data_IF_222602179174
#
_entry.id   IF_222602179174
#
_cell.length_a   1.000
_cell.length_b   1.000
_cell.length_c   1.000
_cell.angle_alpha   90.00
_cell.angle_beta   90.00
_cell.angle_gamma   90.00
#
_symmetry.space_group_name_H-M   'P 1'
#
loop_
_entity.id
_entity.type
_entity.pdbx_description
1 polymer ?
#
# COMPACT_ATOMS: atom_id res chain seq x y z
N UNK A 1 -83.31 -4.90 -21.39
CA UNK A 1 -82.47 -3.54 -21.91
C UNK A 1 -82.50 -2.01 -21.42
N UNK A 2 -81.76 -1.87 -20.90
CA UNK A 2 -81.17 -0.50 -20.50
C UNK A 2 -80.41 -0.27 -19.93
N UNK A 3 -79.07 0.38 -20.78
CA UNK A 3 -77.77 0.46 -20.49
C UNK A 3 -77.38 1.04 -19.51
N UNK A 4 -76.35 0.95 -18.31
CA UNK A 4 -75.51 1.81 -17.25
C UNK A 4 -74.64 1.62 -17.84
N UNK A 5 -73.42 3.23 -18.33
CA UNK A 5 -72.42 3.52 -18.31
C UNK A 5 -72.21 4.44 -17.19
N UNK A 6 -70.97 4.20 -16.75
CA UNK A 6 -69.88 5.40 -16.03
C UNK A 6 -69.04 4.23 -15.01
N UNK A 7 -67.84 5.29 -14.65
CA UNK A 7 -66.99 6.11 -14.80
C UNK A 7 -66.03 5.67 -15.15
N UNK A 8 -64.82 5.42 -15.69
CA UNK A 8 -63.17 5.09 -15.10
C UNK A 8 -62.79 6.51 -14.44
N UNK A 9 -62.02 6.42 -13.48
CA UNK A 9 -60.91 7.64 -12.83
C UNK A 9 -60.02 8.12 -13.86
N UNK A 10 -59.73 9.72 -13.57
CA UNK A 10 -58.65 9.92 -14.46
C UNK A 10 -57.50 10.13 -14.32
N UNK A 11 -56.58 9.35 -15.60
CA UNK A 11 -54.93 9.13 -15.52
C UNK A 11 -54.86 10.48 -15.27
N UNK A 12 -54.13 10.48 -14.11
CA UNK A 12 -52.96 12.08 -13.56
C UNK A 12 -51.43 11.91 -14.26
N UNK A 13 -51.49 12.51 -15.25
CA UNK A 13 -50.06 12.78 -16.27
C UNK A 13 -49.02 13.65 -15.23
N UNK A 14 -48.30 13.29 -13.96
CA UNK A 14 -47.06 13.84 -13.97
C UNK A 14 -46.00 13.31 -14.30
N UNK A 15 -45.07 14.51 -15.42
CA UNK A 15 -44.02 14.41 -14.79
C UNK A 15 -43.41 15.19 -14.09
N UNK A 16 -41.98 14.61 -13.60
CA UNK A 16 -41.06 15.02 -12.22
C UNK A 16 -40.61 13.79 -12.39
N UNK A 17 -39.52 13.27 -11.68
CA UNK A 17 -38.25 13.81 -12.26
C UNK A 17 -37.01 13.00 -12.25
N UNK A 18 -36.06 12.85 -12.46
CA UNK A 18 -35.09 12.03 -12.85
C UNK A 18 -34.17 11.76 -11.57
N UNK A 19 -33.80 10.52 -10.75
CA UNK A 19 -33.50 10.49 -9.37
C UNK A 19 -32.05 11.40 -9.22
N UNK A 20 -31.87 11.88 -7.68
CA UNK A 20 -30.90 12.85 -8.12
C UNK A 20 -29.20 12.02 -8.51
N UNK A 21 -28.15 12.68 -9.03
CA UNK A 21 -27.14 11.84 -9.50
C UNK A 21 -26.70 11.57 -7.86
N UNK A 22 -25.77 10.22 -7.93
CA UNK A 22 -24.76 9.46 -6.87
C UNK A 22 -24.28 10.49 -6.82
N UNK A 23 -24.02 11.41 -5.50
CA UNK A 23 -22.74 11.95 -4.59
C UNK A 23 -21.96 11.83 -5.67
N UNK A 24 -20.52 12.27 -6.26
CA UNK A 24 -19.69 12.07 -7.40
C UNK A 24 -19.00 12.24 -6.03
N UNK A 25 -18.21 10.76 -6.61
CA UNK A 25 -17.34 10.09 -5.87
C UNK A 25 -16.06 11.42 -5.83
N UNK A 26 -15.72 11.53 -4.13
CA UNK A 26 -14.45 12.51 -4.28
C UNK A 26 -13.44 11.70 -4.56
N UNK A 27 -12.54 12.06 -5.78
CA UNK A 27 -11.30 11.73 -6.23
C UNK A 27 -10.58 11.03 -4.62
N UNK A 28 -10.62 9.66 -4.33
CA UNK A 28 -10.11 9.53 -3.77
C UNK A 28 -8.38 9.66 -3.42
N UNK A 29 -8.43 10.58 -2.02
CA UNK A 29 -7.13 10.69 -1.45
C UNK A 29 -6.53 9.24 -1.30
N UNK A 30 -5.88 9.26 -2.07
CA UNK A 30 -4.81 7.74 -2.00
C UNK A 30 -4.22 7.82 -0.59
N UNK A 31 -4.43 6.85 -0.21
CA UNK A 31 -3.91 6.61 1.32
C UNK A 31 -2.13 7.13 0.80
N UNK A 32 -1.56 7.99 1.55
CA UNK A 32 0.00 8.02 2.00
C UNK A 32 0.45 6.39 1.69
N UNK A 33 1.44 6.41 1.44
CA UNK A 33 2.46 5.02 1.29
C UNK A 33 3.33 5.36 2.92
N UNK A 34 3.32 4.43 3.37
CA UNK A 34 4.30 4.30 4.59
C UNK A 34 6.02 4.63 4.14
N UNK A 35 6.82 5.09 4.82
CA UNK A 35 8.10 5.44 4.45
C UNK A 35 8.86 4.12 4.02
N UNK A 36 9.32 3.88 2.97
CA UNK A 36 10.48 2.68 3.13
C UNK A 36 11.41 2.09 3.85
N UNK A 37 12.04 3.27 4.82
CA UNK A 37 12.77 3.03 5.78
C UNK A 37 12.42 1.94 6.94
N UNK A 38 10.47 2.30 7.17
CA UNK A 38 9.77 1.83 7.89
C UNK A 38 10.21 -0.14 7.87
N UNK A 39 10.82 -0.48 6.45
CA UNK A 39 10.32 -2.01 6.38
C UNK A 39 12.07 -2.44 6.04
N UNK A 40 13.00 -1.17 6.25
CA UNK A 40 14.23 -1.62 6.24
C UNK A 40 14.97 -1.62 7.34
N UNK A 41 14.67 -3.29 7.91
CA UNK A 41 15.24 -3.93 9.38
C UNK A 41 15.95 -4.65 8.51
N UNK A 42 17.31 -4.76 7.79
CA UNK A 42 17.84 -5.72 7.56
C UNK A 42 19.39 -4.99 8.24
N UNK A 43 19.70 -3.66 8.11
CA UNK A 43 20.60 -3.11 8.87
C UNK A 43 20.86 -3.05 10.03
N UNK A 44 19.60 -2.83 11.29
CA UNK A 44 19.43 -3.59 12.12
C UNK A 44 19.94 -4.62 12.68
N UNK A 45 19.10 -5.50 12.05
CA UNK A 45 19.15 -7.37 12.35
C UNK A 45 20.57 -7.51 12.19
N UNK A 46 21.41 -7.12 10.85
CA UNK A 46 22.71 -7.28 10.60
C UNK A 46 23.64 -6.97 11.83
N UNK A 47 23.16 -5.68 12.39
CA UNK A 47 23.71 -5.31 13.24
C UNK A 47 23.94 -5.73 14.66
N UNK A 48 22.90 -6.84 15.08
CA UNK A 48 22.76 -7.41 16.03
C UNK A 48 23.39 -8.80 16.46
N UNK A 49 22.98 -9.09 14.45
CA UNK A 49 23.85 -10.76 14.42
C UNK A 49 25.27 -10.33 14.62
N UNK A 50 26.11 -9.62 14.10
CA UNK A 50 27.38 -9.16 13.74
C UNK A 50 28.15 -9.25 16.08
N UNK A 51 27.10 -8.47 16.48
CA UNK A 51 27.75 -7.95 17.86
C UNK A 51 27.29 -9.71 18.89
N UNK A 52 26.81 -11.25 18.35
CA UNK A 52 26.59 -12.10 18.51
C UNK A 52 27.50 -13.19 18.16
N UNK A 53 27.68 -13.09 17.30
CA UNK A 53 29.27 -13.53 16.82
C UNK A 53 30.43 -13.21 17.43
N UNK A 54 30.59 -12.25 17.88
CA UNK A 54 32.04 -11.99 18.19
C UNK A 54 32.12 -12.50 20.07
N UNK A 55 31.06 -12.88 20.30
CA UNK A 55 30.66 -13.00 21.75
C UNK A 55 30.76 -14.71 21.54
N UNK A 56 30.44 -15.05 20.40
CA UNK A 56 30.62 -16.95 20.41
C UNK A 56 32.45 -17.15 20.57
N UNK A 57 32.96 -16.22 19.82
CA UNK A 57 34.43 -17.26 19.54
C UNK A 57 35.52 -16.09 21.01
N UNK A 58 34.86 -15.79 21.73
CA UNK A 58 35.76 -15.36 22.95
C UNK A 58 36.18 -16.52 23.45
N UNK A 59 37.30 -17.20 23.26
CA UNK A 59 38.15 -18.23 23.69
C UNK A 59 40.06 -18.46 23.34
N UNK A 60 39.92 -17.17 22.28
CA UNK A 60 40.96 -16.96 22.28
C UNK A 60 42.27 -15.62 22.43
N UNK A 61 43.08 -14.91 23.23
CA UNK A 61 43.65 -14.23 23.73
C UNK A 61 44.03 -13.11 22.43
N UNK A 62 44.37 -11.52 22.38
CA UNK A 62 44.47 -10.83 21.16
C UNK A 62 46.19 -10.91 21.20
N UNK A 63 46.21 -10.99 19.41
CA UNK A 63 47.53 -10.76 18.64
C UNK A 63 46.81 -9.17 18.00
N UNK A 64 47.97 -8.49 18.17
CA UNK A 64 48.18 -7.25 17.43
C UNK A 64 48.22 -7.29 15.95
N UNK A 65 47.29 -6.89 15.15
CA UNK A 65 47.76 -6.55 13.77
C UNK A 65 47.04 -5.25 13.32
N UNK A 66 47.55 -4.29 13.54
CA UNK A 66 46.69 -2.97 12.68
C UNK A 66 46.98 -3.31 10.67
N UNK A 67 45.42 -3.31 10.27
CA UNK A 67 45.64 -2.88 9.21
C UNK A 67 44.81 -2.00 8.53
N UNK A 68 44.88 -0.85 8.25
CA UNK A 68 44.65 0.41 7.56
C UNK A 68 44.00 -0.35 6.19
N UNK A 69 42.36 -0.54 6.36
CA UNK A 69 41.88 0.06 4.76
C UNK A 69 40.98 0.94 5.21
N UNK A 70 41.24 2.04 4.28
CA UNK A 70 40.33 2.31 3.20
C UNK A 70 39.04 1.94 2.42
N UNK A 71 37.71 1.46 2.67
CA UNK A 71 37.13 1.36 1.45
C UNK A 71 35.68 1.45 2.63
N UNK A 72 34.32 1.74 1.74
CA UNK A 72 32.83 0.53 1.69
C UNK A 72 32.34 1.48 3.07
N UNK A 73 30.91 1.70 2.08
CA UNK A 73 29.60 1.80 2.83
C UNK A 73 29.19 0.71 3.38
N UNK A 74 29.85 -0.50 3.67
CA UNK A 74 29.44 -1.77 3.83
C UNK A 74 30.23 -2.48 5.26
N UNK A 75 31.43 -2.08 5.89
CA UNK A 75 32.17 -2.33 6.77
C UNK A 75 31.97 -1.56 8.15
N UNK A 76 31.15 -1.37 8.77
CA UNK A 76 31.24 -0.80 10.20
C UNK A 76 30.89 -1.81 11.23
N UNK A 77 30.66 -3.34 10.47
CA UNK A 77 29.80 -4.28 11.63
C UNK A 77 31.23 -5.08 12.35
N UNK A 78 32.10 -4.86 11.68
CA UNK A 78 33.36 -5.54 12.44
C UNK A 78 33.97 -4.58 13.49
N UNK A 79 33.39 -3.83 13.79
CA UNK A 79 34.63 -3.20 15.43
C UNK A 79 33.42 -2.38 15.95
N UNK A 80 32.28 -3.39 16.00
CA UNK A 80 31.30 -3.44 17.55
C UNK A 80 31.46 -4.33 18.53
N UNK A 81 31.31 -3.71 19.24
CA UNK A 81 31.41 -3.92 20.97
C UNK A 81 30.46 -5.82 21.01
N UNK A 82 31.22 -6.84 21.78
CA UNK A 82 30.24 -7.67 21.65
C UNK A 82 29.18 -7.83 22.42
N UNK A 83 27.44 -8.15 22.80
CA UNK A 83 26.86 -8.25 23.01
C UNK A 83 26.58 -9.01 24.05
N UNK A 84 26.44 -8.72 25.61
CA UNK A 84 26.23 -10.22 26.04
C UNK A 84 25.14 -10.73 25.71
N UNK A 85 25.10 -12.07 25.61
CA UNK A 85 23.93 -13.08 25.51
C UNK A 85 22.57 -12.45 26.03
N UNK A 86 22.66 -11.96 27.48
CA UNK A 86 21.75 -11.25 28.28
C UNK A 86 21.08 -9.97 27.82
N UNK A 87 21.85 -9.18 27.62
CA UNK A 87 21.09 -7.71 27.10
C UNK A 87 20.61 -7.83 25.25
N UNK A 88 20.88 -9.17 25.25
CA UNK A 88 19.93 -9.41 23.73
C UNK A 88 18.80 -9.23 23.42
N UNK A 89 17.39 -9.65 24.75
CA UNK A 89 16.31 -9.76 24.58
C UNK A 89 15.83 -7.88 24.67
N UNK A 90 16.81 -6.93 25.19
CA UNK A 90 16.55 -5.78 25.16
C UNK A 90 17.07 -4.97 24.02
N UNK A 91 18.11 -5.62 22.89
CA UNK A 91 18.55 -5.00 22.53
C UNK A 91 18.04 -5.15 20.91
N UNK A 92 16.87 -6.60 21.11
CA UNK A 92 15.89 -6.64 20.08
C UNK A 92 14.50 -5.70 20.26
N UNK A 93 14.36 -4.91 20.87
CA UNK A 93 13.17 -4.37 21.32
C UNK A 93 12.87 -3.41 20.27
N UNK A 94 14.07 -2.27 19.89
CA UNK A 94 14.07 -1.73 19.04
C UNK A 94 13.55 -2.16 17.77
N UNK A 95 14.14 -3.21 16.93
CA UNK A 95 13.76 -3.64 15.94
C UNK A 95 12.18 -4.70 15.94
N UNK A 96 11.86 -5.17 17.15
CA UNK A 96 10.54 -5.57 17.28
C UNK A 96 9.36 -4.32 17.36
N UNK A 97 9.91 -3.10 17.69
CA UNK A 97 8.83 -2.25 17.96
C UNK A 97 8.73 -1.99 16.15
N UNK A 98 9.78 -1.62 16.12
CA UNK A 98 9.33 -0.93 14.11
C UNK A 98 8.90 -2.34 13.18
N UNK A 99 8.86 -3.40 13.25
CA UNK A 99 8.48 -4.80 12.46
C UNK A 99 6.91 -4.50 12.87
N UNK A 100 6.56 -4.21 14.82
CA UNK A 100 5.50 -4.12 14.39
C UNK A 100 4.71 -2.90 14.37
N UNK A 101 5.46 -1.65 13.91
CA UNK A 101 4.81 -0.66 13.17
C UNK A 101 4.75 -0.71 11.74
N UNK A 102 5.42 -0.94 11.14
CA UNK A 102 5.29 -1.74 9.68
C UNK A 102 4.34 -2.96 9.27
N UNK A 103 3.93 -3.72 10.26
CA UNK A 103 2.78 -4.72 9.67
C UNK A 103 1.22 -4.28 10.72
N UNK A 104 1.37 -3.16 11.51
CA UNK A 104 0.41 -1.72 11.57
C UNK A 104 -0.06 -0.96 10.40
N UNK A 105 1.12 -0.15 9.59
CA UNK A 105 0.89 0.15 8.87
C UNK A 105 0.72 -0.28 7.23
N UNK A 106 0.95 -1.64 7.24
CA UNK A 106 0.35 -2.17 6.12
C UNK A 106 -0.73 -2.72 6.21
N UNK A 107 -1.65 -3.42 7.46
CA UNK A 107 -2.67 -3.57 7.94
C UNK A 107 -3.84 -2.26 7.09
N UNK A 108 -2.98 -1.27 7.52
CA UNK A 108 -3.88 -0.12 7.01
C UNK A 108 -4.08 0.23 5.66
N UNK A 109 -3.03 -0.40 4.62
CA UNK A 109 -3.33 -0.46 3.73
C UNK A 109 -3.94 -0.48 2.61
N UNK A 110 -4.64 -0.20 1.84
CA UNK A 110 -6.46 -0.37 0.69
C UNK A 110 -5.97 -0.98 -0.16
N UNK A 111 -6.93 -2.04 -0.16
CA UNK A 111 -6.39 -3.02 -1.31
C UNK A 111 -5.55 -4.53 -1.71
N UNK A 112 -5.15 -4.65 -0.28
CA UNK A 112 -4.00 -5.30 0.19
C UNK A 112 -4.71 -6.45 0.35
N UNK A 113 -5.66 -7.26 0.33
CA UNK A 113 -6.63 -7.99 -0.07
C UNK A 113 -6.76 -9.10 -0.98
N UNK A 114 -6.22 -8.11 -2.37
CA UNK A 114 -6.27 -8.37 -3.83
C UNK A 114 -5.20 -8.84 -4.65
N UNK A 115 -5.13 -9.55 -5.20
CA UNK A 115 -4.04 -9.94 -5.83
C UNK A 115 -3.52 -8.82 -7.22
N UNK A 116 -2.66 -8.95 -7.62
CA UNK A 116 -1.73 -8.11 -8.37
C UNK A 116 -2.50 -8.18 -9.77
N UNK A 117 -2.42 -9.33 -10.09
CA UNK A 117 -2.85 -10.16 -11.32
C UNK A 117 -4.64 -9.72 -11.96
N UNK A 118 -5.46 -9.74 -10.35
CA UNK A 118 -6.70 -9.07 -10.83
C UNK A 118 -6.52 -7.89 -10.61
N UNK A 119 -5.91 -7.05 -10.24
CA UNK A 119 -5.83 -5.58 -10.20
C UNK A 119 -5.60 -4.99 -11.46
N UNK A 120 -4.94 -5.84 -12.22
CA UNK A 120 -4.20 -5.54 -13.88
C UNK A 120 -5.43 -6.72 -14.63
N UNK A 121 -6.02 -7.35 -14.66
CA UNK A 121 -7.14 -7.13 -15.48
C UNK A 121 -8.34 -6.14 -15.27
N UNK A 122 -8.44 -6.21 -14.00
CA UNK A 122 -9.23 -4.63 -13.46
C UNK A 122 -9.46 -3.45 -14.54
N UNK A 123 -7.76 -3.16 -14.59
CA UNK A 123 -7.33 -1.94 -15.17
C UNK A 123 -7.65 -2.07 -16.64
N UNK A 124 -7.20 -3.37 -17.49
CA UNK A 124 -7.39 -3.34 -18.36
C UNK A 124 -8.79 -3.48 -18.99
N UNK A 125 -9.80 -3.65 -18.16
CA UNK A 125 -11.23 -3.72 -18.20
C UNK A 125 -11.81 -2.10 -18.86
N UNK A 126 -10.85 -1.64 -16.98
CA UNK A 126 -11.43 -0.03 -17.29
C UNK A 126 -10.85 0.90 -18.43
N UNK A 127 -9.98 0.64 -18.37
CA UNK A 127 -8.93 1.19 -19.88
C UNK A 127 -10.04 1.21 -21.28
N UNK A 128 -10.07 0.02 -21.21
CA UNK A 128 -11.34 -0.74 -22.53
C UNK A 128 -12.34 0.41 -22.85
N UNK A 129 -13.51 0.30 -21.25
CA UNK A 129 -13.86 1.19 -21.37
C UNK A 129 -14.25 2.66 -21.56
N UNK A 130 -13.02 3.24 -20.99
CA UNK A 130 -12.41 4.81 -21.08
C UNK A 130 -12.25 5.00 -22.43
N UNK A 131 -11.55 4.08 -23.23
CA UNK A 131 -11.89 4.07 -24.78
C UNK A 131 -13.10 4.20 -25.56
N UNK A 132 -13.69 3.48 -25.25
CA UNK A 132 -15.13 3.15 -25.82
C UNK A 132 -16.09 4.86 -25.12
N UNK A 133 -15.57 5.40 -24.30
CA UNK A 133 -16.57 6.56 -24.01
C UNK A 133 -15.45 7.75 -24.47
N UNK A 134 -14.30 7.72 -24.50
CA UNK A 134 -13.59 8.57 -25.35
C UNK A 134 -14.53 8.66 -26.84
N UNK A 135 -14.41 7.53 -27.45
CA UNK A 135 -14.59 7.79 -28.89
C UNK A 135 -16.07 8.25 -28.91
N UNK A 136 -17.44 7.87 -28.07
CA UNK A 136 -18.67 8.55 -28.13
C UNK A 136 -18.80 10.05 -27.52
N UNK A 137 -18.12 10.29 -26.80
CA UNK A 137 -17.24 11.95 -26.68
C UNK A 137 -16.61 12.58 -27.47
N UNK A 138 -15.78 12.28 -28.41
CA UNK A 138 -15.64 12.59 -29.43
C UNK A 138 -16.82 12.95 -30.84
N UNK A 139 -17.09 11.74 -30.86
CA UNK A 139 -18.35 11.76 -31.61
C UNK A 139 -19.76 12.53 -31.47
N UNK A 140 -19.66 12.99 -29.98
CA UNK A 140 -20.88 14.03 -30.08
C UNK A 140 -20.28 15.55 -29.75
N UNK A 141 -19.18 15.76 -29.71
CA UNK A 141 -18.56 17.03 -30.08
C UNK A 141 -18.16 17.29 -31.19
N UNK A 142 -18.06 16.45 -32.25
CA UNK A 142 -17.95 16.40 -33.98
C UNK A 142 -19.62 16.89 -34.56
N UNK A 143 -20.59 16.04 -34.17
CA UNK A 143 -21.73 16.39 -34.25
C UNK A 143 -22.26 17.94 -33.57
N UNK A 144 -21.79 18.22 -33.09
CA UNK A 144 -22.00 20.07 -32.02
C UNK A 144 -21.07 21.13 -32.56
N UNK A 145 -20.48 20.72 -33.70
CA UNK A 145 -19.66 21.50 -34.51
C UNK A 145 -20.37 22.25 -35.84
N UNK A 146 -20.71 21.01 -36.02
CA UNK A 146 -21.80 21.25 -37.54
C UNK A 146 -23.00 21.58 -38.00
#
# INVERSE_FOLDING_TARGET
MAVTQATAPPRNSQHSHPPPPPPATSLTQQPALPPPQLFDILPALHEILAHIDHTSSDTVPPDDNDTDNDHEMGLNYTNLPPLDPKDLPTAILPLKAQMRRGLRELERLPDMERSVEEQVEEIAELEGRVGRQEVVIRGLAFERVM
#
